data_IF_632304541126
#
_entry.id   IF_632304541126
#
_cell.length_a   1.000
_cell.length_b   1.000
_cell.length_c   1.000
_cell.angle_alpha   90.00
_cell.angle_beta   90.00
_cell.angle_gamma   90.00
#
_symmetry.space_group_name_H-M   'P 1'
#
loop_
_entity.id
_entity.type
_entity.pdbx_description
1 polymer ?
#
# COMPACT_ATOMS: atom_id res chain seq x y z
N UNK A 1 11.41 -18.62 31.66
CA UNK A 1 11.45 -17.42 32.40
C UNK A 1 12.62 -16.91 32.70
N UNK A 2 13.19 -16.30 31.74
CA UNK A 2 14.41 -15.98 31.89
C UNK A 2 14.73 -14.89 32.88
N UNK A 3 15.46 -14.50 33.89
CA UNK A 3 15.85 -13.71 34.44
C UNK A 3 17.42 -13.64 34.71
N UNK A 4 18.18 -12.87 34.05
CA UNK A 4 19.30 -12.37 34.32
C UNK A 4 20.02 -11.75 35.16
N UNK A 5 21.05 -11.35 36.25
CA UNK A 5 21.05 -10.73 37.62
C UNK A 5 22.18 -9.60 36.69
N UNK A 6 21.63 -8.14 37.09
CA UNK A 6 22.94 -7.63 36.59
C UNK A 6 23.76 -6.72 37.62
N UNK A 7 24.31 -7.37 38.25
CA UNK A 7 25.43 -7.15 39.06
C UNK A 7 25.78 -5.93 39.26
N UNK A 8 25.92 -4.89 38.29
CA UNK A 8 26.23 -3.41 38.27
C UNK A 8 24.93 -2.61 39.22
N UNK A 9 23.47 -2.53 38.83
CA UNK A 9 22.50 -2.13 39.16
C UNK A 9 21.80 -2.16 40.24
N UNK A 10 22.07 -3.34 40.74
CA UNK A 10 21.18 -4.48 41.88
C UNK A 10 19.76 -4.66 41.61
N UNK A 11 19.42 -4.52 39.98
CA UNK A 11 17.87 -4.45 39.38
C UNK A 11 18.03 -5.74 38.95
N UNK A 12 16.36 -6.74 39.27
CA UNK A 12 16.11 -7.32 37.89
C UNK A 12 16.03 -6.64 36.37
N UNK A 13 16.31 -7.04 35.49
CA UNK A 13 16.04 -6.13 34.17
C UNK A 13 15.29 -6.89 33.22
N UNK A 14 14.42 -6.86 32.69
CA UNK A 14 13.58 -7.24 31.64
C UNK A 14 14.20 -7.88 30.63
N UNK A 15 15.16 -8.36 30.40
CA UNK A 15 15.81 -8.95 28.87
C UNK A 15 14.23 -9.44 27.72
N UNK A 16 13.91 -8.52 27.32
CA UNK A 16 12.85 -7.60 26.40
C UNK A 16 12.72 -8.99 25.10
N UNK A 17 13.90 -10.01 25.27
CA UNK A 17 13.74 -11.36 24.26
C UNK A 17 12.51 -11.93 23.60
N UNK A 18 11.34 -11.80 24.59
CA UNK A 18 10.00 -12.89 24.92
C UNK A 18 8.86 -11.59 23.98
N UNK A 19 8.88 -10.67 23.99
CA UNK A 19 8.02 -9.75 22.97
C UNK A 19 8.06 -9.58 21.82
N UNK A 20 9.57 -9.54 21.30
CA UNK A 20 9.58 -10.04 19.57
C UNK A 20 9.31 -10.55 18.61
N UNK A 21 9.44 -11.91 19.56
CA UNK A 21 8.63 -13.17 19.01
C UNK A 21 7.09 -13.34 18.40
N UNK A 22 6.43 -12.28 19.73
CA UNK A 22 4.90 -12.19 19.58
C UNK A 22 4.53 -11.48 18.84
N UNK A 23 5.30 -10.54 18.09
CA UNK A 23 5.15 -9.19 17.13
C UNK A 23 5.00 -9.87 15.65
N UNK A 24 6.44 -10.99 15.18
CA UNK A 24 6.07 -11.47 14.33
C UNK A 24 5.27 -12.33 14.04
N UNK A 25 4.83 -13.15 14.64
CA UNK A 25 3.38 -14.60 14.64
C UNK A 25 1.77 -13.59 14.51
N UNK A 26 1.59 -12.50 14.98
CA UNK A 26 0.31 -12.00 15.02
C UNK A 26 0.34 -11.06 13.87
N UNK A 27 1.13 -11.08 12.41
CA UNK A 27 1.03 -10.28 11.18
C UNK A 27 1.03 -11.27 10.30
N UNK A 28 0.78 -12.29 9.92
CA UNK A 28 0.20 -13.27 9.11
C UNK A 28 -1.20 -12.93 8.29
N UNK A 29 -0.74 -12.03 7.23
CA UNK A 29 -1.95 -11.52 6.16
C UNK A 29 -2.47 -12.63 5.68
N UNK A 30 -3.96 -12.55 5.79
CA UNK A 30 -5.15 -13.50 5.75
C UNK A 30 -5.96 -13.19 4.42
N UNK A 31 -5.92 -13.54 3.45
CA UNK A 31 -6.84 -13.39 2.19
C UNK A 31 -7.93 -13.35 2.42
N UNK A 32 -8.62 -12.23 2.04
CA UNK A 32 -10.08 -12.14 2.20
C UNK A 32 -10.86 -12.19 1.57
N UNK A 33 -11.62 -12.95 1.89
CA UNK A 33 -13.38 -13.68 0.69
C UNK A 33 -13.99 -12.61 0.53
N UNK A 34 -13.88 -12.36 -0.86
CA UNK A 34 -15.45 -11.61 -1.40
C UNK A 34 -16.25 -12.03 -1.77
N UNK A 35 -17.46 -11.64 -1.19
CA UNK A 35 -18.61 -12.36 -1.30
C UNK A 35 -19.10 -12.45 -3.08
N UNK A 36 -19.40 -12.86 -3.74
CA UNK A 36 -19.50 -12.79 -5.10
C UNK A 36 -20.94 -12.40 -5.25
N UNK A 37 -21.45 -11.27 -5.48
CA UNK A 37 -22.90 -10.46 -5.91
C UNK A 37 -23.51 -11.62 -6.99
N UNK A 38 -22.78 -11.84 -7.64
CA UNK A 38 -23.64 -13.27 -8.16
C UNK A 38 -23.37 -14.76 -7.98
N UNK A 39 -24.53 -15.48 -7.18
CA UNK A 39 -24.89 -16.28 -6.99
C UNK A 39 -24.22 -18.05 -7.41
N UNK A 40 -22.66 -17.88 -7.11
CA UNK A 40 -22.04 -19.29 -7.68
C UNK A 40 -21.24 -19.13 -6.17
N UNK A 41 -20.96 -20.72 -6.00
CA UNK A 41 -20.29 -21.07 -4.79
C UNK A 41 -19.08 -21.14 -4.87
N UNK A 42 -17.92 -20.18 -5.76
CA UNK A 42 -16.74 -19.76 -5.96
C UNK A 42 -16.29 -18.89 -5.07
N UNK A 43 -16.51 -18.85 -3.93
CA UNK A 43 -15.66 -17.94 -3.08
C UNK A 43 -13.61 -17.95 -3.65
N UNK A 44 -13.57 -16.75 -4.39
CA UNK A 44 -12.23 -16.84 -4.48
C UNK A 44 -11.55 -15.76 -3.55
N UNK A 45 -10.45 -16.53 -2.78
CA UNK A 45 -9.53 -15.11 -1.77
C UNK A 45 -8.99 -14.36 -2.70
N UNK A 46 -8.64 -13.23 -2.25
CA UNK A 46 -8.32 -11.94 -2.77
C UNK A 46 -7.15 -12.11 -1.89
N UNK A 47 -6.06 -11.76 -2.86
CA UNK A 47 -4.38 -11.62 -1.85
C UNK A 47 -4.24 -12.73 -1.27
N UNK A 48 -4.62 -14.14 -1.40
CA UNK A 48 -3.85 -15.47 -1.28
C UNK A 48 -2.25 -15.38 -2.10
N UNK A 49 -1.54 -15.71 -1.38
CA UNK A 49 0.06 -15.53 -1.81
C UNK A 49 0.82 -16.63 -1.47
N UNK A 50 1.08 -16.97 -3.12
CA UNK A 50 1.97 -18.03 -3.87
C UNK A 50 3.14 -17.92 -3.50
N UNK A 51 3.54 -18.88 -3.74
CA UNK A 51 5.12 -18.96 -3.36
C UNK A 51 5.79 -19.77 -4.02
N UNK A 52 5.69 -20.72 -5.53
CA UNK A 52 5.68 -21.25 -6.15
C UNK A 52 6.13 -19.92 -7.27
N UNK A 53 7.34 -20.97 -8.01
CA UNK A 53 8.17 -20.00 -9.60
C UNK A 53 6.54 -20.28 -10.49
N UNK A 54 6.42 -21.68 -10.76
CA UNK A 54 5.94 -22.37 -11.78
C UNK A 54 4.68 -22.56 -11.65
N UNK A 55 3.76 -22.19 -12.68
CA UNK A 55 2.09 -22.61 -12.46
C UNK A 55 1.80 -22.74 -13.74
N UNK A 56 0.35 -23.55 -13.58
CA UNK A 56 -0.34 -23.86 -15.09
C UNK A 56 -0.63 -22.41 -15.72
N UNK A 57 -0.42 -22.74 -16.92
CA UNK A 57 -0.71 -21.65 -17.93
C UNK A 57 -2.21 -20.99 -17.79
N UNK A 58 -2.95 -20.42 -17.06
CA UNK A 58 -4.28 -19.96 -17.36
C UNK A 58 -4.94 -19.83 -18.08
N UNK A 59 -4.51 -19.13 -19.25
CA UNK A 59 -5.15 -19.23 -20.32
C UNK A 59 -5.28 -19.91 -21.03
N UNK A 60 -4.46 -21.05 -21.26
CA UNK A 60 -4.26 -22.66 -22.03
C UNK A 60 -4.76 -23.66 -20.80
N UNK A 61 -5.02 -23.45 -19.46
CA UNK A 61 -5.77 -23.80 -18.46
C UNK A 61 -4.41 -25.58 -18.58
N UNK A 62 -3.47 -25.20 -18.92
CA UNK A 62 -2.06 -26.02 -18.95
C UNK A 62 -1.88 -26.98 -20.44
N UNK A 63 -2.76 -27.05 -21.06
CA UNK A 63 -2.59 -27.52 -22.12
C UNK A 63 -1.56 -27.35 -23.56
N UNK A 64 -1.23 -26.13 -23.10
CA UNK A 64 -0.13 -25.53 -24.55
C UNK A 64 -1.20 -25.26 -25.35
N UNK A 65 -2.19 -25.21 -26.02
CA UNK A 65 -2.45 -25.12 -26.83
C UNK A 65 -3.49 -24.07 -26.63
N UNK A 66 -4.18 -23.01 -27.33
CA UNK A 66 -5.20 -21.92 -27.34
C UNK A 66 -5.19 -20.69 -28.62
N UNK A 67 -6.32 -20.82 -29.77
CA UNK A 67 -6.94 -21.60 -30.01
C UNK A 67 -6.56 -23.50 -30.54
N UNK A 68 -6.75 -24.48 -30.66
CA UNK A 68 -7.04 -25.58 -30.77
C UNK A 68 -6.11 -25.83 -31.54
N UNK A 69 -5.38 -26.42 -31.78
CA UNK A 69 -4.06 -26.78 -32.92
C UNK A 69 -3.42 -25.90 -33.16
N UNK A 70 -3.38 -24.69 -32.31
CA UNK A 70 -2.10 -24.15 -32.05
C UNK A 70 -1.50 -23.56 -30.81
N UNK A 71 0.22 -23.19 -30.89
CA UNK A 71 0.54 -23.00 -29.76
C UNK A 71 0.24 -21.67 -29.04
N UNK A 72 -0.05 -21.93 -27.46
CA UNK A 72 -0.65 -20.98 -26.79
C UNK A 72 -0.01 -19.67 -26.87
N UNK A 73 -0.23 -18.47 -27.17
CA UNK A 73 0.67 -17.45 -27.37
C UNK A 73 1.07 -17.04 -25.83
N UNK A 74 0.29 -17.39 -25.22
CA UNK A 74 1.33 -17.29 -23.62
C UNK A 74 2.52 -17.78 -23.23
N UNK A 75 2.12 -19.07 -23.50
CA UNK A 75 3.29 -20.29 -22.91
C UNK A 75 4.30 -20.54 -24.00
N UNK A 76 3.67 -20.32 -25.06
CA UNK A 76 4.23 -20.99 -26.18
C UNK A 76 4.36 -22.41 -26.32
N UNK A 77 3.38 -23.27 -26.41
CA UNK A 77 3.10 -24.09 -26.17
C UNK A 77 3.37 -25.31 -24.88
N UNK A 78 4.42 -24.64 -23.49
CA UNK A 78 4.96 -25.01 -22.70
C UNK A 78 4.05 -25.66 -21.53
N UNK A 79 2.41 -25.15 -21.44
CA UNK A 79 1.61 -25.45 -20.80
C UNK A 79 1.69 -24.69 -19.21
N UNK A 80 2.92 -24.21 -19.48
CA UNK A 80 3.15 -23.63 -17.77
C UNK A 80 3.20 -21.90 -18.29
N UNK A 81 3.32 -21.16 -17.05
CA UNK A 81 3.71 -19.97 -17.01
C UNK A 81 4.45 -19.35 -15.83
N UNK A 82 5.85 -18.74 -16.12
CA UNK A 82 6.63 -18.46 -14.87
C UNK A 82 5.99 -17.40 -13.85
N UNK A 83 6.34 -16.99 -13.02
CA UNK A 83 6.57 -15.58 -12.30
C UNK A 83 7.24 -15.81 -11.08
N UNK A 84 7.72 -14.20 -10.94
CA UNK A 84 8.97 -14.13 -9.62
C UNK A 84 7.53 -14.16 -8.36
N UNK A 85 8.01 -15.11 -7.40
CA UNK A 85 7.28 -15.10 -6.00
C UNK A 85 7.46 -14.08 -5.22
N UNK A 86 6.86 -13.80 -4.00
CA UNK A 86 5.72 -13.72 -3.93
C UNK A 86 5.02 -13.72 -5.23
N UNK A 87 3.87 -14.53 -5.43
CA UNK A 87 2.66 -14.17 -6.37
C UNK A 87 1.43 -13.99 -5.79
N UNK A 88 0.39 -13.26 -6.61
CA UNK A 88 -1.36 -13.57 -6.42
C UNK A 88 -2.35 -14.13 -7.69
N UNK A 89 -3.11 -14.45 -7.30
CA UNK A 89 -4.01 -14.90 -8.35
C UNK A 89 -4.58 -13.48 -9.12
N UNK A 90 -4.63 -13.13 -10.16
CA UNK A 90 -5.15 -12.21 -10.47
C UNK A 90 -6.54 -11.80 -10.52
N UNK A 91 -7.02 -10.92 -9.52
CA UNK A 91 -8.22 -10.14 -9.15
C UNK A 91 -9.15 -9.78 -10.46
N UNK A 92 -8.60 -9.01 -11.16
CA UNK A 92 -9.29 -8.75 -12.51
C UNK A 92 -9.69 -9.88 -13.10
N UNK A 93 -9.24 -10.60 -13.63
CA UNK A 93 -9.53 -11.93 -14.40
C UNK A 93 -10.20 -13.13 -13.83
N UNK A 94 -9.49 -12.89 -12.69
CA UNK A 94 -9.81 -14.08 -11.55
C UNK A 94 -9.34 -14.96 -11.49
N UNK A 95 -7.83 -14.84 -12.45
CA UNK A 95 -7.07 -15.97 -12.36
C UNK A 95 -7.15 -17.05 -13.28
N UNK A 96 -7.70 -16.57 -14.42
CA UNK A 96 -8.22 -16.80 -15.98
C UNK A 96 -7.26 -16.68 -17.03
N UNK A 97 -6.61 -15.68 -16.81
CA UNK A 97 -6.06 -15.14 -17.54
C UNK A 97 -6.66 -14.55 -19.22
N UNK A 98 -8.02 -14.68 -19.19
CA UNK A 98 -8.53 -14.17 -20.32
C UNK A 98 -9.39 -12.56 -19.83
N UNK A 99 -9.43 -11.52 -20.91
CA UNK A 99 -9.63 -10.25 -20.43
C UNK A 99 -11.25 -10.51 -20.58
N UNK A 100 -12.79 -11.38 -21.21
CA UNK A 100 -13.42 -11.44 -20.84
C UNK A 100 -13.79 -13.30 -21.12
N UNK A 101 -14.34 -13.42 -19.93
CA UNK A 101 -14.69 -15.13 -20.20
C UNK A 101 -15.07 -15.63 -21.46
N UNK A 102 -14.49 -16.89 -22.43
CA UNK A 102 -14.93 -17.32 -23.47
C UNK A 102 -14.01 -16.64 -24.21
N UNK A 103 -12.83 -16.08 -24.34
CA UNK A 103 -12.09 -14.77 -25.38
C UNK A 103 -11.14 -15.75 -25.31
N UNK A 104 -10.70 -15.16 -26.67
CA UNK A 104 -9.29 -15.67 -26.97
C UNK A 104 -8.17 -14.37 -26.74
N UNK A 105 -8.91 -13.46 -25.86
CA UNK A 105 -8.16 -12.27 -26.00
C UNK A 105 -7.26 -12.26 -24.24
N UNK A 106 -6.08 -12.42 -24.13
CA UNK A 106 -5.68 -11.90 -23.15
C UNK A 106 -5.64 -10.96 -22.26
N UNK A 107 -5.85 -11.36 -20.59
CA UNK A 107 -6.09 -10.64 -19.77
C UNK A 107 -4.79 -9.30 -19.79
N UNK A 108 -5.35 -8.04 -19.66
CA UNK A 108 -4.71 -6.83 -19.80
C UNK A 108 -3.53 -6.80 -18.75
N UNK A 109 -4.16 -7.64 -17.88
CA UNK A 109 -3.44 -6.88 -16.27
C UNK A 109 -2.23 -8.02 -16.04
N UNK A 110 -2.43 -9.12 -16.44
CA UNK A 110 -1.55 -10.74 -15.89
C UNK A 110 -1.07 -11.01 -17.43
N UNK A 111 -1.42 -10.15 -18.28
CA UNK A 111 -0.97 -10.70 -19.51
C UNK A 111 -0.98 -12.87 -20.23
N UNK A 112 -2.45 -12.68 -19.73
CA UNK A 112 -2.98 -14.53 -19.92
C UNK A 112 -1.75 -15.30 -19.11
N UNK A 113 -1.51 -14.91 -17.76
CA UNK A 113 -0.98 -15.78 -16.86
C UNK A 113 -1.64 -16.30 -15.82
N UNK A 114 -2.48 -15.33 -15.65
CA UNK A 114 -3.70 -15.88 -14.48
C UNK A 114 -3.60 -15.07 -12.85
N UNK A 115 -2.08 -15.27 -12.99
CA UNK A 115 -1.49 -15.05 -11.62
C UNK A 115 -0.11 -13.61 -12.11
N UNK A 116 0.03 -12.79 -10.57
CA UNK A 116 1.25 -11.92 -10.81
C UNK A 116 1.87 -11.54 -9.46
N UNK A 117 3.04 -11.15 -9.56
CA UNK A 117 3.73 -10.99 -8.68
C UNK A 117 3.10 -9.66 -7.75
N UNK A 118 3.79 -9.75 -6.23
CA UNK A 118 3.47 -8.87 -5.35
C UNK A 118 4.96 -8.46 -5.01
N UNK A 119 5.26 -7.85 -4.05
CA UNK A 119 6.04 -7.49 -2.68
C UNK A 119 5.01 -7.51 -1.70
N UNK A 120 5.72 -8.07 -0.71
CA UNK A 120 4.89 -7.88 0.65
C UNK A 120 5.61 -6.72 1.70
N UNK A 121 5.01 -6.43 2.57
CA UNK A 121 3.50 -6.35 2.63
C UNK A 121 2.75 -5.97 1.67
N UNK A 122 1.66 -6.61 1.52
CA UNK A 122 0.40 -6.42 0.72
C UNK A 122 -0.59 -5.94 1.99
N UNK A 123 -1.85 -5.75 1.34
CA UNK A 123 -2.89 -5.05 1.58
C UNK A 123 -3.99 -4.84 0.59
N UNK A 124 -5.27 -5.37 0.47
CA UNK A 124 -6.26 -4.76 0.03
C UNK A 124 -6.05 -3.40 -0.82
N UNK A 125 -6.45 -3.62 -1.75
CA UNK A 125 -6.90 -2.35 -2.42
C UNK A 125 -7.67 -1.29 -2.26
N UNK A 126 -7.63 -0.35 -1.19
CA UNK A 126 -8.61 0.63 -0.87
C UNK A 126 -9.29 1.09 -2.21
N UNK A 127 -9.08 1.19 -3.16
CA UNK A 127 -9.54 1.82 -4.10
C UNK A 127 -10.80 0.71 -5.22
N UNK A 128 -10.63 -0.19 -5.43
CA UNK A 128 -11.02 -1.35 -5.83
C UNK A 128 -12.03 -2.45 -5.10
N UNK A 129 -11.58 -2.28 -3.86
CA UNK A 129 -12.00 -3.12 -2.61
C UNK A 129 -11.25 -4.43 -3.26
N UNK A 130 -10.53 -4.79 -3.41
CA UNK A 130 -10.02 -5.95 -3.96
C UNK A 130 -10.36 -7.01 -5.37
N UNK A 131 -11.35 -6.14 -5.88
CA UNK A 131 -11.78 -6.58 -7.23
C UNK A 131 -11.07 -6.81 -8.46
N UNK A 132 -10.04 -6.01 -8.09
CA UNK A 132 -8.79 -5.25 -9.59
C UNK A 132 -9.70 -4.31 -10.43
N UNK A 133 -10.34 -4.30 -10.40
CA UNK A 133 -11.47 -3.16 -11.56
C UNK A 133 -11.91 -2.28 -10.83
N UNK A 134 -11.95 -0.88 -12.04
CA UNK A 134 -12.04 0.69 -11.65
C UNK A 134 -13.30 0.41 -11.45
N UNK A 135 -13.71 1.38 -10.42
CA UNK A 135 -15.20 1.08 -9.91
C UNK A 135 -16.25 2.22 -10.72
N UNK A 136 -15.92 3.06 -11.52
CA UNK A 136 -16.50 3.91 -12.20
C UNK A 136 -16.75 2.97 -13.98
N UNK A 137 -15.44 2.27 -14.78
CA UNK A 137 -15.80 1.83 -15.55
C UNK A 137 -15.37 0.50 -16.28
N UNK A 138 -14.92 -0.04 -14.81
CA UNK A 138 -14.90 -1.61 -14.87
C UNK A 138 -13.66 -1.92 -15.60
N UNK A 139 -12.92 -1.11 -15.78
CA UNK A 139 -11.76 -1.53 -16.40
C UNK A 139 -10.69 -1.71 -15.46
N UNK A 140 -8.95 -2.16 -15.89
CA UNK A 140 -8.37 -2.88 -15.03
C UNK A 140 -7.77 -1.31 -14.28
N UNK A 141 -8.27 -1.53 -12.57
CA UNK A 141 -7.94 -0.73 -11.72
C UNK A 141 -6.57 -0.07 -11.38
N UNK A 142 -6.24 1.25 -12.10
CA UNK A 142 -5.35 1.88 -12.14
C UNK A 142 -4.29 1.71 -10.92
N UNK A 143 -4.78 2.13 -9.75
CA UNK A 143 -3.81 1.50 -8.09
C UNK A 143 -3.47 0.59 -8.06
N UNK A 144 -3.93 -0.85 -8.43
CA UNK A 144 -3.22 -2.00 -8.03
C UNK A 144 -3.12 -2.48 -9.39
N UNK A 145 -3.21 -2.24 -10.72
CA UNK A 145 -3.06 -2.79 -12.34
C UNK A 145 -3.75 -4.25 -12.23
N UNK A 146 -4.58 -4.17 -11.57
CA UNK A 146 -5.46 -5.67 -11.57
C UNK A 146 -5.38 -6.27 -10.62
N UNK A 147 -4.14 -6.29 -9.95
CA UNK A 147 -3.80 -7.70 -8.77
C UNK A 147 -4.87 -7.53 -7.92
N UNK A 148 -5.65 -6.25 -7.25
CA UNK A 148 -6.70 -6.31 -6.30
C UNK A 148 -5.73 -6.32 -4.75
N UNK A 149 -4.69 -5.98 -5.02
CA UNK A 149 -3.92 -5.48 -3.53
C UNK A 149 -2.85 -4.54 -4.11
N UNK A 150 -2.48 -3.82 -3.01
CA UNK A 150 -1.36 -3.19 -3.19
C UNK A 150 0.05 -2.91 -2.05
N UNK A 151 1.04 -2.67 -2.42
CA UNK A 151 2.30 -3.12 -1.49
C UNK A 151 2.09 -1.87 -0.53
N UNK A 152 2.56 -2.16 0.40
CA UNK A 152 2.70 -1.10 1.43
C UNK A 152 4.10 -0.62 2.45
N UNK A 153 4.43 0.38 1.52
CA UNK A 153 5.58 0.54 2.26
C UNK A 153 5.77 1.36 3.63
N UNK A 154 6.37 0.29 4.62
CA UNK A 154 6.01 0.38 5.84
C UNK A 154 7.23 1.84 5.77
N UNK A 155 6.72 2.78 6.78
CA UNK A 155 7.77 3.62 6.62
C UNK A 155 8.51 3.59 8.09
N UNK A 156 8.54 2.06 8.42
CA UNK A 156 8.67 2.07 10.16
C UNK A 156 10.22 1.04 10.26
N UNK A 157 10.32 0.74 8.95
CA UNK A 157 11.97 0.28 9.11
C UNK A 157 13.24 1.04 9.25
N UNK A 158 13.00 2.32 9.01
CA UNK A 158 14.00 3.51 8.82
C UNK A 158 14.11 3.61 10.20
N UNK A 159 13.49 3.57 11.31
CA UNK A 159 14.28 3.89 12.67
C UNK A 159 15.05 3.07 13.22
N UNK A 160 14.74 1.54 12.69
CA UNK A 160 15.05 0.33 13.45
C UNK A 160 17.18 0.03 12.98
N UNK A 161 16.88 0.20 11.74
CA UNK A 161 18.53 0.41 11.46
C UNK A 161 19.39 1.97 11.75
N UNK A 162 19.35 2.14 11.44
CA UNK A 162 20.10 3.71 12.04
C UNK A 162 20.63 3.71 13.64
N UNK A 163 19.81 2.97 14.52
CA UNK A 163 20.75 2.58 15.80
C UNK A 163 22.19 1.62 16.20
N UNK A 164 21.94 0.90 14.79
CA UNK A 164 22.32 -0.75 15.40
C UNK A 164 23.90 -0.12 14.75
N UNK A 165 24.00 0.60 13.60
CA UNK A 165 25.29 0.59 13.11
C UNK A 165 26.08 1.97 13.69
N UNK A 166 25.54 2.92 14.18
CA UNK A 166 26.22 3.96 14.83
C UNK A 166 26.93 3.59 16.51
N UNK A 167 26.48 2.45 16.98
CA UNK A 167 27.31 2.18 17.92
C UNK A 167 28.66 1.46 17.62
N UNK A 168 29.02 1.44 16.02
CA UNK A 168 29.73 0.05 15.94
C UNK A 168 30.97 1.60 15.56
N UNK A 169 31.14 2.49 14.40
CA UNK A 169 31.41 3.19 13.78
C UNK A 169 31.44 4.42 14.37
N UNK A 170 32.67 4.74 15.88
CA UNK A 170 32.73 6.23 16.08
C UNK A 170 33.80 6.51 15.03
N UNK A 171 33.85 7.41 14.87
CA UNK A 171 34.70 8.26 14.43
C UNK A 171 35.07 8.56 13.19
N UNK A 172 34.66 7.86 12.08
CA UNK A 172 35.30 7.55 10.77
C UNK A 172 34.01 7.37 9.55
N UNK A 173 32.59 8.08 9.90
CA UNK A 173 32.17 9.16 8.97
C UNK A 173 31.42 10.06 8.82
N UNK A 174 32.21 11.13 8.99
CA UNK A 174 31.52 13.07 8.99
C UNK A 174 32.08 12.85 7.53
N UNK A 175 32.84 12.67 6.48
CA UNK A 175 33.30 13.40 5.46
C UNK A 175 32.51 13.03 4.06
N UNK A 176 31.42 11.91 3.82
CA UNK A 176 30.59 11.68 2.56
C UNK A 176 29.27 12.37 3.19
N UNK A 177 29.01 13.10 3.61
CA UNK A 177 27.78 13.63 4.22
C UNK A 177 27.13 14.82 3.45
N UNK A 178 28.15 15.24 2.63
CA UNK A 178 27.93 16.02 2.11
C UNK A 178 27.54 16.53 0.11
N UNK A 179 27.54 14.79 -0.62
CA UNK A 179 27.51 14.68 -1.93
C UNK A 179 26.71 13.67 -2.17
N UNK A 180 25.49 13.75 -2.08
CA UNK A 180 24.31 12.95 -2.62
C UNK A 180 22.72 14.26 -2.44
N UNK A 181 23.21 15.31 -2.29
CA UNK A 181 22.00 15.85 -2.68
C UNK A 181 21.59 16.73 -4.27
N UNK A 182 21.38 15.74 -5.12
CA UNK A 182 21.47 16.15 -6.46
C UNK A 182 20.03 15.32 -7.15
N UNK A 183 18.90 15.98 -6.65
CA UNK A 183 17.93 15.31 -8.03
C UNK A 183 16.87 14.06 -8.17
N UNK A 184 16.11 14.16 -7.25
CA UNK A 184 14.44 13.81 -7.63
C UNK A 184 14.08 14.89 -7.19
N UNK A 185 12.72 15.30 -7.97
CA UNK A 185 11.80 16.29 -7.30
C UNK A 185 10.69 15.33 -7.04
N UNK A 186 10.45 14.99 -5.50
CA UNK A 186 9.58 14.28 -5.11
C UNK A 186 8.85 15.27 -4.93
N UNK A 187 7.29 14.85 -5.72
CA UNK A 187 6.42 15.44 -5.60
C UNK A 187 5.54 15.80 -4.42
N UNK A 188 6.11 17.00 -3.34
CA UNK A 188 4.99 18.18 -2.27
C UNK A 188 4.74 16.39 -0.64
N UNK A 189 5.63 17.02 -0.41
CA UNK A 189 5.29 16.56 1.23
C UNK A 189 3.83 17.45 1.67
N UNK A 190 3.11 16.72 1.89
CA UNK A 190 1.54 18.17 2.26
C UNK A 190 2.13 18.30 3.46
N UNK A 191 2.54 19.45 3.48
CA UNK A 191 3.10 20.11 5.07
C UNK A 191 2.14 20.80 5.04
N UNK A 192 1.47 20.82 6.52
CA UNK A 192 0.64 21.59 7.09
C UNK A 192 -0.11 20.94 8.33
N UNK A 193 -0.50 21.63 9.21
CA UNK A 193 -1.05 20.57 10.51
C UNK A 193 -2.25 21.59 11.28
N UNK A 194 -2.96 20.81 11.38
CA UNK A 194 -4.12 21.47 12.64
C UNK A 194 -3.91 22.48 13.28
N UNK A 195 -2.63 22.92 13.87
CA UNK A 195 -1.96 23.36 14.69
C UNK A 195 -2.03 25.08 13.70
N UNK A 196 -1.13 24.72 12.86
CA UNK A 196 -0.68 25.64 11.99
C UNK A 196 -2.10 26.38 11.68
N UNK A 197 -3.10 25.58 10.75
CA UNK A 197 -3.98 25.99 10.35
C UNK A 197 -5.00 27.25 11.14
N UNK A 198 -4.84 26.29 12.56
CA UNK A 198 -5.50 27.20 13.61
C UNK A 198 -5.11 28.63 13.86
N UNK A 199 -3.85 28.80 13.71
CA UNK A 199 -2.88 29.77 14.26
C UNK A 199 -2.75 30.65 12.87
N UNK A 200 -3.19 30.39 11.37
CA UNK A 200 -3.72 31.28 10.51
C UNK A 200 -5.21 31.35 10.48
N UNK A 201 -6.07 31.14 11.26
CA UNK A 201 -7.40 31.38 11.21
C UNK A 201 -7.33 32.39 12.75
N UNK A 202 -6.31 32.13 13.15
CA UNK A 202 -6.32 33.37 14.68
C UNK A 202 -5.86 34.63 14.12
N UNK A 203 -5.05 34.59 13.09
CA UNK A 203 -4.32 35.76 13.03
C UNK A 203 -5.36 36.53 11.88
N UNK A 204 -6.03 35.92 10.89
CA UNK A 204 -6.85 36.51 10.35
C UNK A 204 -8.24 36.60 10.87
N UNK A 205 -8.68 36.61 11.78
CA UNK A 205 -10.06 36.83 12.67
C UNK A 205 -11.36 36.22 11.96
N UNK A 206 -11.13 36.36 10.69
CA UNK A 206 -12.52 35.80 9.89
C UNK A 206 -12.57 35.13 8.44
N UNK A 207 -11.67 33.87 8.28
CA UNK A 207 -11.40 33.36 6.61
C UNK A 207 -12.17 32.57 5.92
N UNK A 208 -11.94 32.04 4.75
CA UNK A 208 -11.96 31.65 4.43
C UNK A 208 -11.09 30.18 4.12
N UNK A 209 -11.45 29.00 3.23
CA UNK A 209 -10.52 27.93 3.06
C UNK A 209 -9.48 28.77 2.01
N UNK A 210 -9.14 29.32 1.12
CA UNK A 210 -8.61 29.77 0.29
C UNK A 210 -7.84 30.71 1.11
N UNK A 211 -8.01 31.67 1.73
CA UNK A 211 -7.11 32.24 2.82
C UNK A 211 -6.57 31.55 3.45
N UNK A 212 -7.37 30.59 4.26
CA UNK A 212 -6.24 29.43 5.14
C UNK A 212 -5.21 28.81 4.49
N UNK A 213 -5.63 28.30 3.06
CA UNK A 213 -4.60 27.65 2.13
C UNK A 213 -3.50 28.65 1.94
N UNK A 214 -3.69 30.01 1.55
CA UNK A 214 -2.64 30.57 0.72
C UNK A 214 -1.97 31.73 2.21
N UNK A 215 -2.09 31.14 3.26
CA UNK A 215 -1.63 32.10 4.63
C UNK A 215 -0.54 30.87 5.14
N UNK A 216 -0.66 29.40 4.88
CA UNK A 216 0.19 28.03 5.58
C UNK A 216 1.27 28.16 4.92
N UNK A 217 2.60 27.78 5.82
CA UNK A 217 3.83 27.94 5.38
C UNK A 217 4.56 26.37 5.21
N UNK A 218 4.57 25.80 4.07
CA UNK A 218 4.12 26.29 2.74
C UNK A 218 3.10 26.02 2.37
N UNK A 219 2.41 27.02 1.10
CA UNK A 219 0.92 26.99 0.67
C UNK A 219 0.57 25.99 0.86
N UNK A 220 -0.63 25.48 1.03
CA UNK A 220 -1.38 24.16 0.63
C UNK A 220 -2.44 24.25 -0.28
N UNK A 221 -2.96 23.04 -0.76
CA UNK A 221 -4.34 22.92 -1.81
C UNK A 221 -5.68 23.68 -1.07
N UNK A 222 -6.48 24.20 -1.66
CA UNK A 222 -7.62 24.59 -1.07
C UNK A 222 -8.51 23.60 -0.21
N UNK A 223 -8.43 22.37 -1.08
CA UNK A 223 -9.18 21.17 -0.16
C UNK A 223 -8.76 20.69 0.91
N UNK A 224 -7.65 20.30 0.77
CA UNK A 224 -6.57 19.96 2.09
C UNK A 224 -6.65 21.17 3.35
N UNK A 225 -7.12 22.58 2.74
CA UNK A 225 -7.72 23.54 3.86
C UNK A 225 -8.33 22.96 4.95
N UNK A 226 -9.18 22.76 3.79
CA UNK A 226 -11.23 22.49 3.88
C UNK A 226 -11.22 20.72 5.19
N UNK A 227 -9.99 20.23 4.62
CA UNK A 227 -10.06 19.11 5.63
C UNK A 227 -9.32 19.28 7.00
N UNK A 228 -8.73 20.47 6.91
CA UNK A 228 -7.86 21.05 8.39
C UNK A 228 -9.26 21.90 9.29
N UNK A 229 -9.88 22.44 8.34
CA UNK A 229 -11.15 23.41 8.68
C UNK A 229 -11.67 22.53 9.46
N UNK A 230 -12.19 21.34 8.49
CA UNK A 230 -14.04 20.34 9.39
C UNK A 230 -13.09 19.89 10.50
N UNK A 231 -11.81 19.51 10.04
CA UNK A 231 -10.94 18.97 11.65
C UNK A 231 -10.94 19.71 12.32
N UNK A 232 -11.13 21.05 12.61
CA UNK A 232 -10.64 22.20 13.99
C UNK A 232 -12.67 22.13 14.23
N UNK A 233 -13.27 22.17 12.85
CA UNK A 233 -15.18 22.53 13.36
C UNK A 233 -15.15 21.22 14.38
N UNK A 234 -14.69 19.90 14.14
CA UNK A 234 -15.14 18.41 14.89
C UNK A 234 -14.46 18.55 16.35
N UNK A 235 -13.34 19.32 16.21
CA UNK A 235 -13.14 19.95 17.75
C UNK A 235 -13.71 21.09 18.23
N UNK A 236 -14.08 21.61 17.87
CA UNK A 236 -14.91 22.36 18.70
C UNK A 236 -14.21 23.75 18.66
N UNK A 237 -12.76 23.86 18.47
CA UNK A 237 -12.01 24.72 18.19
C UNK A 237 -12.07 26.30 16.85
N UNK A 238 -13.40 26.10 15.98
CA UNK A 238 -13.37 27.10 15.47
C UNK A 238 -15.17 26.75 14.91
N UNK A 239 -15.56 27.61 15.13
CA UNK A 239 -17.28 28.31 13.96
C UNK A 239 -17.17 28.48 12.44
N UNK A 240 -18.38 27.82 12.02
CA UNK A 240 -18.48 27.99 10.53
C UNK A 240 -19.64 29.24 10.23
N UNK A 241 -19.51 30.51 9.88
CA UNK A 241 -20.37 31.32 9.55
C UNK A 241 -20.55 31.33 7.81
N UNK A 242 -21.59 30.36 7.35
CA UNK A 242 -21.30 30.70 6.00
C UNK A 242 -20.26 29.94 5.33
N UNK A 243 -19.52 30.79 4.81
CA UNK A 243 -17.84 30.31 4.31
C UNK A 243 -16.97 30.86 4.56
N UNK A 244 -16.99 31.19 5.83
CA UNK A 244 -15.96 31.83 6.53
C UNK A 244 -15.98 31.07 7.98
N UNK A 245 -14.84 30.89 8.59
CA UNK A 245 -13.99 29.93 9.87
C UNK A 245 -13.91 31.44 10.21
N UNK A 246 -14.32 30.87 12.13
CA UNK A 246 -13.34 32.17 12.60
C UNK A 246 -13.59 31.31 14.41
N UNK A 247 -12.55 31.56 14.99
CA UNK A 247 -12.25 31.01 16.53
C UNK A 247 -13.16 31.27 17.43
N UNK A 248 -13.62 29.74 18.57
CA UNK A 248 -15.07 30.44 18.97
C UNK A 248 -14.38 31.31 20.47
#
# INVERSE_FOLDING_TARGET
>A
MDWEWDSRSHKKIHTGKSSIKKLKDEWLWQPFKIKSAAGGNRSYQVGELLEDEVYPCAFCNGTGERPKGSKCPVCKGKGTASVEPPAVRCAYCRGTGEEKPRTIITCTACRGKGIVHVEEPIEICPHCKGTGKEPTNKLVCIKCRGKGVVTVKREKEREIYDSEEIEKFGDFAQETYQVNKKERPIRSAVSGSEKEALEVIKRLGKSDRIAVAKNMSPPISSSYAEQLCNALLKKGLIVREGVLYSII
#
